data_IF_324748562722
#
_entry.id   IF_324748562722
#
_cell.length_a   1.000
_cell.length_b   1.000
_cell.length_c   1.000
_cell.angle_alpha   90.00
_cell.angle_beta   90.00
_cell.angle_gamma   90.00
#
_symmetry.space_group_name_H-M   'P 1'
#
loop_
_entity.id
_entity.type
_entity.pdbx_description
1 polymer ?
#
# COMPACT_ATOMS: atom_id res chain seq x y z
N UNK A 1 -10.27 -14.02 14.92
CA UNK A 1 -10.43 -13.06 13.96
C UNK A 1 -10.32 -11.62 14.20
N UNK A 2 -10.15 -10.06 14.28
CA UNK A 2 -9.88 -9.20 14.62
C UNK A 2 -11.20 -8.50 13.78
N UNK A 3 -11.42 -8.24 12.62
CA UNK A 3 -12.33 -7.77 11.65
C UNK A 3 -13.14 -8.86 11.31
N UNK A 4 -13.89 -9.50 11.53
CA UNK A 4 -14.91 -11.01 11.47
C UNK A 4 -15.10 -10.77 10.14
N UNK A 5 -13.98 -10.30 9.05
CA UNK A 5 -14.36 -10.92 7.94
C UNK A 5 -13.33 -11.78 7.06
N UNK A 6 -13.70 -12.06 6.02
CA UNK A 6 -13.23 -13.58 5.08
C UNK A 6 -12.03 -12.69 5.12
N UNK A 7 -10.77 -13.12 5.09
CA UNK A 7 -9.55 -12.75 4.50
C UNK A 7 -8.96 -13.56 2.75
N UNK A 8 -9.69 -12.44 2.15
CA UNK A 8 -9.94 -12.56 0.67
C UNK A 8 -8.72 -11.40 0.19
N UNK A 9 -8.24 -11.05 -1.06
CA UNK A 9 -7.07 -10.47 -1.48
C UNK A 9 -7.31 -9.12 -1.35
N UNK A 10 -8.58 -8.86 -1.27
CA UNK A 10 -9.00 -7.27 -1.40
C UNK A 10 -9.09 -7.04 0.00
N UNK A 11 -9.68 -8.12 0.71
CA UNK A 11 -9.91 -7.60 2.28
C UNK A 11 -8.32 -7.03 2.94
N UNK A 12 -7.21 -8.41 2.36
CA UNK A 12 -5.92 -8.12 3.20
C UNK A 12 -5.43 -6.80 2.59
N UNK A 13 -5.70 -6.60 1.40
CA UNK A 13 -4.60 -5.10 0.70
C UNK A 13 -5.56 -4.29 0.77
N UNK A 14 -6.27 -4.03 0.81
CA UNK A 14 -7.45 -2.58 0.53
C UNK A 14 -9.21 -2.31 1.61
N UNK A 15 -9.17 -3.41 2.52
CA UNK A 15 -10.80 -2.80 3.31
C UNK A 15 -10.27 -3.84 5.20
N UNK A 16 -9.02 -3.84 5.41
CA UNK A 16 -8.34 -4.42 6.62
C UNK A 16 -8.81 -3.73 7.64
N UNK A 17 -9.93 -4.12 8.72
CA UNK A 17 -9.91 -2.83 9.67
C UNK A 17 -8.39 -3.29 10.92
N UNK A 18 -7.90 -4.59 10.96
CA UNK A 18 -6.67 -4.22 11.53
C UNK A 18 -5.70 -3.13 11.16
N UNK A 19 -4.99 -3.02 12.59
CA UNK A 19 -3.61 -2.57 12.62
C UNK A 19 -2.45 -3.00 11.60
N UNK A 20 -1.97 -2.16 10.56
CA UNK A 20 -1.33 -2.61 9.94
C UNK A 20 -1.38 -1.57 8.29
N UNK A 21 -2.65 -2.46 7.39
CA UNK A 21 -2.75 -1.78 6.10
C UNK A 21 -2.94 -0.14 5.89
N UNK A 22 -3.83 0.20 7.03
CA UNK A 22 -4.10 1.85 6.79
C UNK A 22 -2.61 2.37 7.41
N UNK A 23 -2.12 1.70 8.10
CA UNK A 23 -0.57 2.65 8.22
C UNK A 23 0.62 2.51 7.61
N UNK A 24 0.76 1.37 6.51
CA UNK A 24 1.30 1.56 5.47
C UNK A 24 0.66 2.20 4.19
N UNK A 25 -0.35 1.90 4.14
CA UNK A 25 -0.42 3.05 3.04
C UNK A 25 -0.88 4.17 3.27
N UNK A 26 -0.94 4.90 4.54
CA UNK A 26 -0.55 5.82 5.22
C UNK A 26 1.02 6.56 5.15
N UNK A 27 1.77 5.96 5.24
CA UNK A 27 3.14 6.17 5.07
C UNK A 27 3.43 6.29 3.29
N UNK A 28 3.12 5.36 2.86
CA UNK A 28 3.13 5.55 1.46
C UNK A 28 2.81 6.32 0.35
N UNK A 29 1.38 7.50 1.69
CA UNK A 29 0.92 8.47 0.77
C UNK A 29 1.85 9.54 1.25
N UNK A 30 2.32 9.74 2.24
CA UNK A 30 3.26 10.56 2.73
C UNK A 30 4.13 10.51 2.24
N UNK A 31 4.99 9.35 1.88
CA UNK A 31 6.60 9.53 1.20
C UNK A 31 5.83 9.80 -0.59
N UNK A 32 4.91 9.92 -0.66
CA UNK A 32 4.47 9.91 -2.20
C UNK A 32 3.81 11.57 -2.08
N UNK A 33 3.65 12.33 -1.25
CA UNK A 33 3.64 13.74 -1.12
C UNK A 33 4.71 14.08 -1.11
N UNK A 34 5.85 14.03 -0.84
CA UNK A 34 7.29 14.84 -0.67
C UNK A 34 7.17 14.86 -2.16
N UNK A 35 6.90 13.95 -2.63
CA UNK A 35 7.76 14.18 -4.17
C UNK A 35 6.71 15.19 -5.02
N UNK A 36 5.63 15.69 -4.48
CA UNK A 36 5.13 17.09 -4.81
C UNK A 36 4.38 16.28 -6.35
N UNK A 37 4.37 15.64 -6.82
CA UNK A 37 3.88 15.40 -8.09
C UNK A 37 2.35 15.89 -8.17
N UNK A 38 2.50 16.00 -10.09
CA UNK A 38 0.82 16.44 -10.06
C UNK A 38 -0.35 15.32 -10.12
N UNK A 39 0.17 13.98 -10.29
CA UNK A 39 -0.86 12.78 -9.38
C UNK A 39 -0.99 12.69 -8.10
N UNK A 40 -2.68 13.26 -7.36
CA UNK A 40 -2.81 12.88 -6.23
C UNK A 40 -2.95 11.60 -5.30
N UNK A 41 -2.39 11.54 -4.11
CA UNK A 41 -2.14 10.15 -3.49
C UNK A 41 -4.09 9.69 -3.34
N UNK A 42 -4.33 9.07 -3.76
CA UNK A 42 -5.83 8.82 -3.66
C UNK A 42 -5.39 7.43 -3.14
N UNK A 43 -7.06 7.07 -3.01
CA UNK A 43 -7.75 5.42 -2.43
C UNK A 43 -7.34 4.77 -3.34
N UNK A 44 -6.40 3.28 -3.21
CA UNK A 44 -5.99 2.50 -4.44
C UNK A 44 -7.10 1.47 -4.19
N UNK A 45 -8.07 0.77 -5.05
CA UNK A 45 -8.95 -0.05 -5.35
C UNK A 45 -7.64 -1.16 -5.77
N UNK A 46 -8.29 -2.14 -5.80
CA UNK A 46 -7.94 -3.75 -5.96
C UNK A 46 -6.67 -3.45 -6.99
N UNK A 47 -7.65 -3.01 -8.29
CA UNK A 47 -6.94 -3.10 -9.75
C UNK A 47 -5.64 -1.86 -9.77
N UNK A 48 -5.77 -1.27 -8.82
CA UNK A 48 -4.80 -0.30 -8.77
C UNK A 48 -3.25 -1.20 -8.02
N UNK A 49 -3.47 -1.82 -7.41
CA UNK A 49 -2.97 -2.34 -6.67
C UNK A 49 -1.75 -3.73 -7.35
N UNK A 50 -2.68 -4.75 -7.96
CA UNK A 50 -2.45 -5.16 -9.02
C UNK A 50 -1.76 -5.06 -10.21
N UNK A 51 -2.58 -3.74 -10.93
CA UNK A 51 -2.03 -3.04 -12.00
C UNK A 51 -0.91 -2.28 -12.15
N UNK A 52 -0.35 -2.03 -10.78
CA UNK A 52 1.01 -1.25 -10.09
C UNK A 52 1.99 -0.90 -11.15
N UNK A 53 2.48 -2.40 -11.95
CA UNK A 53 3.42 -2.20 -12.60
C UNK A 53 3.79 -1.37 -14.32
N UNK A 54 2.27 -1.67 -14.68
CA UNK A 54 1.83 -0.68 -16.03
C UNK A 54 1.46 0.62 -15.72
N UNK A 55 1.89 1.30 -14.14
CA UNK A 55 1.32 2.51 -14.56
C UNK A 55 2.07 3.38 -14.91
N UNK A 56 1.53 4.59 -15.77
CA UNK A 56 2.66 5.60 -16.44
C UNK A 56 1.98 7.42 -16.35
N UNK A 57 2.80 7.62 -15.06
CA UNK A 57 3.02 9.20 -14.42
C UNK A 57 3.35 10.12 -16.01
N UNK A 58 2.39 11.27 -16.22
CA UNK A 58 2.59 11.59 -17.65
C UNK A 58 2.34 13.29 -16.90
N UNK A 59 3.78 13.95 -17.35
CA UNK A 59 3.65 15.47 -17.40
C UNK A 59 2.13 16.14 -17.34
N UNK A 60 1.54 17.03 -17.02
CA UNK A 60 0.35 17.58 -16.98
C UNK A 60 0.11 18.58 -18.66
N UNK A 61 -1.17 18.31 -19.11
CA UNK A 61 -1.12 18.52 -20.76
C UNK A 61 -0.51 18.12 -21.54
N UNK A 62 0.54 17.29 -21.13
CA UNK A 62 1.83 16.51 -22.01
C UNK A 62 1.01 14.95 -22.00
N UNK A 63 1.81 14.34 -23.07
CA UNK A 63 2.12 12.62 -23.05
C UNK A 63 3.49 12.32 -23.13
N UNK A 64 4.26 13.32 -22.29
CA UNK A 64 5.43 13.14 -21.26
C UNK A 64 5.25 12.13 -20.58
N UNK A 65 5.90 10.96 -20.63
CA UNK A 65 6.60 10.36 -19.06
C UNK A 65 7.21 10.83 -18.63
N UNK A 66 6.64 11.25 -16.74
CA UNK A 66 7.89 11.16 -15.71
C UNK A 66 8.31 9.51 -15.26
N UNK A 67 9.34 9.60 -15.73
CA UNK A 67 9.99 8.20 -15.47
C UNK A 67 10.33 8.02 -13.70
N UNK A 68 10.90 9.10 -13.25
CA UNK A 68 11.02 8.99 -12.10
C UNK A 68 9.69 8.85 -11.13
N UNK A 69 8.65 9.66 -11.31
CA UNK A 69 7.32 9.26 -10.45
C UNK A 69 6.85 8.09 -11.22
N UNK A 70 7.00 7.57 -12.06
CA UNK A 70 6.71 6.21 -12.53
C UNK A 70 6.98 4.85 -11.54
N UNK A 71 8.16 5.03 -11.29
CA UNK A 71 9.18 4.21 -10.74
C UNK A 71 8.47 4.63 -9.57
N UNK A 72 8.93 5.35 -9.16
CA UNK A 72 8.61 5.36 -7.37
C UNK A 72 7.28 4.93 -7.16
N UNK A 73 6.06 5.37 -7.84
CA UNK A 73 4.69 4.91 -7.47
C UNK A 73 5.30 3.11 -7.54
N UNK A 74 5.30 2.59 -9.06
CA UNK A 74 5.65 0.90 -8.58
C UNK A 74 6.09 0.66 -7.42
N UNK A 75 6.85 1.30 -6.95
CA UNK A 75 8.19 0.33 -5.97
C UNK A 75 7.04 0.88 -4.55
N UNK A 76 6.93 1.83 -4.55
CA UNK A 76 5.46 2.64 -3.10
C UNK A 76 4.51 1.54 -2.81
N UNK A 77 3.93 1.14 -4.52
CA UNK A 77 2.80 0.14 -4.43
C UNK A 77 3.04 -1.10 -4.20
N UNK A 78 3.96 -1.80 -5.15
CA UNK A 78 4.53 -2.97 -4.95
C UNK A 78 5.09 -3.55 -3.21
N UNK A 79 5.97 -2.36 -2.98
CA UNK A 79 6.77 -2.83 -2.10
C UNK A 79 5.54 -2.89 -0.67
N UNK A 80 4.97 -1.82 -0.37
CA UNK A 80 3.40 -1.50 0.63
C UNK A 80 2.35 -2.77 0.48
N UNK A 81 2.35 -3.18 -0.55
CA UNK A 81 1.08 -4.12 -0.74
C UNK A 81 1.88 -5.58 -0.01
N UNK A 82 3.11 -6.05 -0.80
CA UNK A 82 3.64 -7.31 -0.36
C UNK A 82 4.22 -6.67 1.24
N UNK A 83 4.53 -5.91 2.05
CA UNK A 83 4.58 -5.86 3.40
C UNK A 83 3.40 -5.79 4.24
N UNK A 84 1.74 -5.19 3.50
CA UNK A 84 0.87 -6.22 4.42
C UNK A 84 0.42 -7.68 4.14
N UNK A 85 0.80 -7.88 2.69
CA UNK A 85 0.90 -9.65 3.12
C UNK A 85 1.40 -10.09 4.38
N UNK A 86 2.40 -9.80 3.59
CA UNK A 86 3.38 -10.69 4.55
C UNK A 86 3.44 -10.36 6.25
N UNK A 87 3.00 -9.36 6.72
CA UNK A 87 2.59 -9.03 8.10
C UNK A 87 1.00 -9.59 8.15
N UNK A 88 0.02 -9.57 7.47
CA UNK A 88 -0.77 -10.48 7.65
C UNK A 88 -0.69 -11.76 7.70
N UNK A 89 0.36 -12.49 7.11
CA UNK A 89 0.40 -13.91 7.07
C UNK A 89 1.12 -14.01 8.73
N UNK A 90 2.16 -13.44 9.18
CA UNK A 90 2.90 -13.20 10.34
C UNK A 90 1.58 -13.60 11.73
N UNK A 91 1.30 -12.32 11.48
CA UNK A 91 -0.11 -12.14 12.43
C UNK A 91 -0.78 -13.42 12.67
N UNK A 92 -1.65 -13.91 11.68
CA UNK A 92 -2.63 -15.09 11.48
C UNK A 92 -1.35 -16.58 11.36
N UNK A 93 -0.21 -16.67 11.47
CA UNK A 93 0.25 -18.21 10.86
C UNK A 93 1.02 -17.89 12.25
N UNK A 94 1.55 -16.93 12.89
CA UNK A 94 3.02 -17.19 13.31
C UNK A 94 2.52 -16.14 15.30
N UNK A 95 1.50 -15.45 15.53
CA UNK A 95 0.88 -14.29 16.39
C UNK A 95 -0.12 -15.02 16.55
N UNK A 96 -0.69 -15.91 16.03
CA UNK A 96 -2.00 -16.52 16.75
C UNK A 96 -3.26 -15.26 16.56
N UNK A 97 -3.02 -14.64 15.73
CA UNK A 97 -4.30 -13.36 15.01
C UNK A 97 -3.66 -12.16 15.64
N UNK A 98 -2.62 -12.05 17.38
CA UNK A 98 -2.39 -10.76 17.50
C UNK A 98 -2.18 -9.17 16.60
N UNK A 99 -2.95 -8.33 17.00
CA UNK A 99 -2.63 -7.42 16.16
C UNK A 99 -0.41 -6.53 16.23
N UNK A 100 0.01 -5.76 15.39
CA UNK A 100 0.78 -5.36 15.53
C UNK A 100 0.83 -4.15 15.92
N UNK A 101 1.72 -3.68 16.52
CA UNK A 101 1.45 -2.13 17.33
C UNK A 101 2.13 -1.07 16.09
N UNK A 102 1.11 0.04 16.23
CA UNK A 102 1.57 1.31 14.83
C UNK A 102 2.95 1.54 15.05
N UNK A 103 3.51 1.64 15.81
CA UNK A 103 5.21 1.90 15.86
C UNK A 103 5.54 0.52 15.60
N UNK A 104 5.27 -0.52 15.49
CA UNK A 104 6.28 -1.73 15.30
C UNK A 104 5.78 -1.91 13.60
N UNK A 105 4.02 -1.41 13.06
CA UNK A 105 4.21 -1.25 11.32
C UNK A 105 4.91 -0.04 10.65
N UNK A 106 5.21 0.86 11.40
CA UNK A 106 5.91 2.09 10.95
C UNK A 106 7.54 1.76 11.32
N UNK A 107 8.10 1.31 12.09
CA UNK A 107 9.85 0.47 11.41
C UNK A 107 10.09 -0.56 10.92
N UNK A 108 8.86 -1.17 10.70
CA UNK A 108 9.13 -2.19 9.01
C UNK A 108 8.80 -1.71 8.23
N UNK A 109 8.30 -0.70 8.20
CA UNK A 109 8.09 -0.06 6.66
C UNK A 109 9.20 1.43 6.14
#
# INVERSE_FOLDING_TARGET
MHCGKIDDFRHILTECETPGQATIWKLAGKLWEIKRSTIPWTFLALGDILGCSLARITAPGTKRILAGESRLWKILIAESAYLIWIMRCERVIANDHMPFSESEVENRW
#
